data_IF_458173015703
#
_entry.id   IF_458173015703
#
_cell.length_a   1.000
_cell.length_b   1.000
_cell.length_c   1.000
_cell.angle_alpha   90.00
_cell.angle_beta   90.00
_cell.angle_gamma   90.00
#
_symmetry.space_group_name_H-M   'P 1'
#
loop_
_entity.id
_entity.type
_entity.pdbx_description
1 polymer ?
#
# COMPACT_ATOMS: atom_id res chain seq x y z
N UNK A 1 14.27 -13.14 15.45
CA UNK A 1 15.55 -12.57 15.93
C UNK A 1 16.16 -11.46 17.36
N UNK A 2 16.44 -11.06 18.07
CA UNK A 2 17.12 -10.51 18.93
C UNK A 2 16.19 -9.03 18.67
N UNK A 3 16.33 -8.44 17.81
CA UNK A 3 15.51 -7.29 17.84
C UNK A 3 14.07 -7.62 17.65
N UNK A 4 13.77 -8.45 17.27
CA UNK A 4 12.07 -8.61 17.91
C UNK A 4 11.83 -9.14 19.57
N UNK A 5 12.34 -9.84 19.83
CA UNK A 5 12.35 -10.27 21.29
C UNK A 5 12.58 -8.99 21.98
N UNK A 6 13.00 -7.93 21.65
CA UNK A 6 13.23 -6.83 22.00
C UNK A 6 12.10 -5.97 22.06
N UNK A 7 11.73 -6.16 20.96
CA UNK A 7 10.36 -5.08 21.00
C UNK A 7 8.96 -5.63 21.33
N UNK A 8 9.02 -7.27 21.34
CA UNK A 8 7.87 -7.84 22.05
C UNK A 8 8.35 -7.34 23.56
N UNK A 9 9.09 -7.43 24.18
CA UNK A 9 9.94 -7.39 25.60
C UNK A 9 9.29 -5.81 25.60
N UNK A 10 9.21 -4.47 24.92
CA UNK A 10 9.21 -3.80 24.87
C UNK A 10 8.07 -3.33 25.35
N UNK A 11 7.21 -4.04 24.36
CA UNK A 11 5.46 -3.51 24.04
C UNK A 11 4.90 -4.28 25.42
N UNK A 12 5.12 -5.65 25.82
CA UNK A 12 4.57 -5.99 27.42
C UNK A 12 5.32 -5.17 28.13
N UNK A 13 6.34 -4.18 28.19
CA UNK A 13 6.86 -3.85 29.57
C UNK A 13 5.57 -2.27 29.44
N UNK A 14 5.46 -1.36 28.71
CA UNK A 14 4.70 -0.36 28.57
C UNK A 14 2.84 -0.08 28.66
N UNK A 15 2.53 -1.65 28.90
CA UNK A 15 1.07 -1.61 29.12
C UNK A 15 0.71 -1.24 30.95
N UNK A 16 -0.64 -1.35 31.59
CA UNK A 16 -0.45 -1.08 32.81
C UNK A 16 -0.27 -2.30 33.55
N UNK A 17 -0.47 -2.20 34.83
CA UNK A 17 0.74 -3.29 35.22
C UNK A 17 0.05 -5.04 35.13
N UNK A 18 0.07 -5.56 34.60
CA UNK A 18 -0.32 -6.87 34.87
C UNK A 18 1.01 -8.02 35.51
N UNK A 19 0.50 -8.68 36.57
CA UNK A 19 1.59 -8.65 37.30
C UNK A 19 2.68 -9.43 36.94
N UNK A 20 3.97 -8.52 37.11
CA UNK A 20 5.78 -9.02 36.45
C UNK A 20 5.82 -10.17 36.58
N UNK A 21 5.57 -11.62 36.93
CA UNK A 21 5.42 -12.61 36.80
C UNK A 21 4.91 -13.19 35.77
N UNK A 22 3.52 -12.51 35.38
CA UNK A 22 2.81 -13.44 34.41
C UNK A 22 3.48 -13.36 33.33
N UNK A 23 3.75 -11.84 32.83
CA UNK A 23 4.63 -11.70 31.80
C UNK A 23 6.23 -11.91 31.29
N UNK A 24 6.53 -12.55 32.26
CA UNK A 24 8.05 -13.60 32.55
C UNK A 24 7.52 -14.76 32.16
N UNK A 25 6.30 -15.11 32.49
CA UNK A 25 6.04 -16.94 32.44
C UNK A 25 5.44 -16.90 30.98
N UNK A 26 4.76 -15.79 30.86
CA UNK A 26 4.52 -15.55 29.50
C UNK A 26 5.26 -15.55 28.02
N UNK A 27 6.43 -15.05 28.70
CA UNK A 27 7.57 -14.73 27.64
C UNK A 27 8.68 -16.24 27.67
N UNK A 28 8.84 -16.66 28.84
CA UNK A 28 9.77 -17.94 29.01
C UNK A 28 8.83 -19.39 28.43
N UNK A 29 7.05 -19.41 28.01
CA UNK A 29 6.86 -20.34 27.79
C UNK A 29 6.61 -19.83 25.70
N UNK A 30 6.75 -18.58 25.45
CA UNK A 30 6.69 -18.38 23.91
C UNK A 30 7.72 -19.52 23.25
N UNK A 31 7.96 -20.68 22.48
CA UNK A 31 9.01 -21.25 21.97
C UNK A 31 9.43 -20.46 20.69
N UNK A 32 10.49 -20.43 20.56
CA UNK A 32 11.33 -19.91 19.60
C UNK A 32 10.25 -19.84 18.01
N UNK A 33 10.07 -20.89 17.75
CA UNK A 33 8.90 -21.41 16.64
C UNK A 33 7.81 -19.98 16.65
N UNK A 34 7.36 -19.45 18.08
CA UNK A 34 6.12 -18.92 17.86
C UNK A 34 6.29 -17.50 17.77
N UNK A 35 7.18 -16.70 17.39
CA UNK A 35 7.85 -15.36 17.03
C UNK A 35 8.21 -15.08 15.93
N UNK A 36 7.67 -16.17 14.47
CA UNK A 36 7.49 -15.64 13.35
C UNK A 36 7.03 -14.42 13.00
N UNK A 37 7.75 -13.35 11.84
CA UNK A 37 7.29 -12.16 12.01
C UNK A 37 5.99 -12.41 10.96
N UNK A 38 5.13 -12.29 10.95
CA UNK A 38 3.96 -12.49 9.63
C UNK A 38 4.30 -11.33 8.36
N UNK A 39 4.34 -12.18 7.43
CA UNK A 39 4.39 -10.43 6.39
C UNK A 39 3.31 -11.13 5.12
N UNK A 40 2.23 -10.53 4.93
CA UNK A 40 1.36 -10.21 4.04
C UNK A 40 1.24 -9.90 2.61
N UNK A 41 0.98 -10.88 1.43
CA UNK A 41 1.31 -10.04 0.36
C UNK A 41 0.17 -10.08 -0.38
N UNK A 42 0.15 -8.94 -0.67
CA UNK A 42 -1.01 -8.15 -1.52
C UNK A 42 -0.97 -7.50 -2.98
N UNK A 43 -0.72 -8.79 -3.45
CA UNK A 43 -0.21 -8.59 -4.88
C UNK A 43 -0.76 -9.39 -5.63
N UNK A 44 -1.44 -9.31 -7.11
CA UNK A 44 -2.48 -9.97 -7.95
C UNK A 44 -1.56 -10.85 -9.20
N UNK A 45 -0.28 -10.41 -9.07
CA UNK A 45 0.78 -11.40 -10.33
C UNK A 45 0.89 -12.24 -9.19
N UNK A 46 0.74 -13.78 -9.86
CA UNK A 46 1.41 -14.87 -9.37
C UNK A 46 2.48 -15.05 -9.58
N UNK A 47 3.31 -14.55 -10.64
CA UNK A 47 4.99 -14.72 -10.49
C UNK A 47 5.86 -13.81 -9.58
N UNK A 48 5.10 -12.83 -9.54
CA UNK A 48 5.66 -11.94 -8.26
C UNK A 48 5.93 -12.41 -7.15
N UNK A 49 4.16 -12.47 -7.09
CA UNK A 49 3.58 -13.90 -5.17
C UNK A 49 4.98 -15.14 -5.16
N UNK A 50 4.92 -15.72 -6.08
CA UNK A 50 5.72 -16.97 -6.21
C UNK A 50 7.09 -16.49 -5.50
N UNK A 51 7.65 -15.20 -6.55
CA UNK A 51 9.09 -14.81 -6.58
C UNK A 51 9.27 -14.62 -4.94
N UNK A 52 8.30 -13.40 -3.92
CA UNK A 52 8.86 -13.07 -3.16
C UNK A 52 8.58 -14.04 -1.74
N UNK A 53 7.37 -15.49 -2.28
CA UNK A 53 7.95 -16.57 -1.45
C UNK A 53 8.77 -17.24 -1.13
N UNK A 54 9.27 -17.69 -2.43
CA UNK A 54 10.67 -18.18 -2.75
C UNK A 54 11.82 -17.08 -1.97
N UNK A 55 11.90 -15.81 -1.80
CA UNK A 55 12.45 -15.14 -1.38
C UNK A 55 12.48 -15.20 0.37
N UNK A 56 11.33 -15.09 0.80
CA UNK A 56 11.47 -14.75 2.37
C UNK A 56 11.45 -16.00 3.19
N UNK A 57 11.04 -16.99 2.07
CA UNK A 57 11.17 -18.75 3.12
C UNK A 57 12.56 -18.66 3.36
N UNK A 58 13.51 -18.26 2.47
CA UNK A 58 15.22 -17.97 2.53
C UNK A 58 15.34 -16.76 3.88
N UNK A 59 14.73 -16.46 4.31
CA UNK A 59 14.77 -15.47 5.44
C UNK A 59 14.61 -15.97 6.64
N UNK A 60 15.28 -16.57 7.83
CA UNK A 60 14.87 -16.78 8.93
C UNK A 60 14.17 -16.06 9.85
N UNK A 61 12.90 -16.22 10.58
CA UNK A 61 12.27 -16.05 11.15
C UNK A 61 10.70 -14.99 10.52
N UNK A 62 10.33 -15.45 9.28
CA UNK A 62 9.74 -15.12 8.68
C UNK A 62 8.84 -15.75 8.53
N UNK A 63 7.26 -15.86 7.96
CA UNK A 63 5.79 -16.31 7.48
C UNK A 63 5.21 -15.79 6.80
N UNK A 64 5.05 -15.99 5.58
CA UNK A 64 4.29 -15.43 4.50
C UNK A 64 2.44 -15.85 4.51
N UNK A 65 2.05 -14.80 4.77
CA UNK A 65 0.38 -15.45 4.22
C UNK A 65 0.35 -14.56 2.96
N UNK A 66 -0.50 -15.15 2.01
CA UNK A 66 -1.24 -14.32 0.89
C UNK A 66 -2.51 -13.68 0.85
N UNK A 67 -3.02 -12.54 0.52
CA UNK A 67 -4.20 -11.70 1.05
C UNK A 67 -4.94 -11.74 -0.65
N UNK A 68 -6.08 -12.08 -0.60
CA UNK A 68 -6.93 -11.75 -1.95
C UNK A 68 -7.30 -10.52 -2.45
N UNK A 69 -7.73 -9.54 -1.10
CA UNK A 69 -8.69 -8.36 -1.67
C UNK A 69 -8.37 -7.88 -0.04
N UNK A 70 -8.56 -6.09 -0.32
CA UNK A 70 -9.02 -5.52 1.06
C UNK A 70 -9.86 -6.07 1.89
N UNK A 71 -11.15 -7.19 1.97
CA UNK A 71 -11.24 -7.78 2.84
C UNK A 71 -10.81 -8.73 3.88
N UNK A 72 -9.99 -9.79 2.88
CA UNK A 72 -9.02 -10.21 3.78
C UNK A 72 -7.71 -10.16 4.26
N UNK A 73 -7.31 -8.79 3.64
CA UNK A 73 -6.48 -7.82 4.50
C UNK A 73 -6.60 -7.61 5.59
N UNK A 74 -7.90 -6.88 5.88
CA UNK A 74 -8.74 -6.26 6.45
C UNK A 74 -8.69 -7.16 7.72
N UNK A 75 -9.23 -8.33 7.59
CA UNK A 75 -9.24 -9.61 8.53
C UNK A 75 -7.81 -9.93 8.71
N UNK A 76 -6.83 -10.17 8.21
CA UNK A 76 -6.01 -10.58 8.70
C UNK A 76 -5.05 -9.72 9.71
N UNK A 77 -5.25 -8.53 9.41
CA UNK A 77 -4.65 -7.17 10.09
C UNK A 77 -5.43 -7.31 11.24
N UNK A 78 -6.21 -7.30 11.84
CA UNK A 78 -7.18 -7.55 12.93
C UNK A 78 -6.93 -8.63 14.07
N UNK A 79 -6.60 -9.81 13.28
CA UNK A 79 -5.68 -10.68 14.10
C UNK A 79 -4.33 -10.28 14.14
N UNK A 80 -3.73 -9.40 13.49
CA UNK A 80 -1.92 -9.49 13.98
C UNK A 80 -1.84 -7.77 13.44
N UNK A 81 -1.54 -6.61 13.77
CA UNK A 81 -1.57 -5.54 12.94
C UNK A 81 0.29 -5.39 12.88
N UNK A 82 1.10 -5.84 14.16
CA UNK A 82 2.42 -6.06 13.71
C UNK A 82 2.91 -6.86 12.63
N UNK A 83 2.28 -6.36 11.71
CA UNK A 83 2.92 -6.96 10.14
C UNK A 83 3.31 -6.14 9.05
N UNK A 84 3.76 -6.96 8.09
CA UNK A 84 4.58 -6.49 7.29
C UNK A 84 3.47 -6.66 6.19
N UNK A 85 3.05 -5.96 5.66
CA UNK A 85 2.27 -5.96 3.90
C UNK A 85 3.44 -5.51 2.80
N UNK A 86 2.78 -6.57 2.04
CA UNK A 86 4.09 -6.40 0.72
C UNK A 86 2.77 -5.69 -0.42
N UNK A 87 2.78 -4.74 -1.21
CA UNK A 87 1.25 -4.29 -1.84
C UNK A 87 1.93 -3.75 -2.89
N UNK A 88 1.41 -4.69 -3.91
CA UNK A 88 1.39 -4.09 -5.76
C UNK A 88 0.10 -2.94 -5.01
N UNK A 89 -0.10 -1.69 -4.85
CA UNK A 89 -0.67 -0.55 -5.01
C UNK A 89 -1.16 -0.45 -6.23
N UNK A 90 -0.54 -0.88 -7.52
CA UNK A 90 -1.36 -0.65 -9.07
C UNK A 90 -2.72 -1.50 -9.16
N UNK A 91 -2.57 -2.86 -8.54
CA UNK A 91 -3.05 -3.90 -9.06
C UNK A 91 -4.23 -4.37 -7.61
N UNK A 92 -3.85 -3.79 -6.36
CA UNK A 92 -4.90 -4.30 -5.72
C UNK A 92 -5.67 -3.64 -5.21
N UNK A 93 -6.54 -3.95 -4.64
CA UNK A 93 -8.45 -2.80 -4.63
C UNK A 93 -8.42 -2.03 -3.49
N UNK A 94 -7.18 -1.03 -3.64
CA UNK A 94 -6.92 -0.06 -2.43
C UNK A 94 -7.52 1.25 -3.47
N UNK A 95 -8.37 2.30 -3.60
CA UNK A 95 -8.27 3.32 -4.42
C UNK A 95 -7.62 4.30 -4.70
N UNK A 96 -7.51 4.51 -3.49
CA UNK A 96 -6.73 6.14 -4.08
C UNK A 96 -5.75 5.87 -2.46
N UNK A 97 -4.71 7.00 -2.47
CA UNK A 97 -3.80 7.58 -1.11
C UNK A 97 -4.51 7.61 0.29
N UNK A 98 -5.78 8.78 -0.02
CA UNK A 98 -6.55 8.77 1.10
C UNK A 98 -6.93 7.29 1.85
N UNK A 99 -7.56 6.66 1.62
CA UNK A 99 -7.84 5.17 1.82
C UNK A 99 -6.53 4.51 2.09
N UNK A 100 -5.06 4.32 1.90
CA UNK A 100 -4.14 3.24 2.13
C UNK A 100 -4.09 4.27 3.76
N UNK A 101 -4.52 5.41 3.95
CA UNK A 101 -3.60 6.39 5.21
C UNK A 101 -4.96 6.13 5.91
N UNK A 102 -6.09 6.16 5.60
CA UNK A 102 -7.04 5.50 6.48
C UNK A 102 -6.61 3.69 7.08
N UNK A 103 -6.07 3.36 6.22
CA UNK A 103 -5.87 1.59 6.87
C UNK A 103 -4.70 1.68 7.53
N UNK A 104 -3.66 2.30 7.76
CA UNK A 104 -2.46 2.80 7.96
C UNK A 104 -3.02 3.49 9.75
N UNK A 105 -3.62 4.70 9.30
CA UNK A 105 -4.60 4.90 10.92
C UNK A 105 -5.38 3.77 11.49
N UNK A 106 -5.60 2.91 11.23
CA UNK A 106 -6.49 2.14 11.84
C UNK A 106 -5.63 0.92 12.57
N UNK A 107 -4.30 0.43 11.41
CA UNK A 107 -3.31 -0.46 11.70
C UNK A 107 -2.43 -0.14 11.68
N UNK A 108 -1.84 1.04 13.13
CA UNK A 108 -0.57 1.55 13.10
C UNK A 108 0.40 1.09 13.59
N UNK A 109 0.68 -0.04 13.59
CA UNK A 109 1.77 -0.87 13.94
C UNK A 109 2.19 -1.65 12.43
N UNK A 110 1.55 -1.67 11.65
CA UNK A 110 1.40 -2.14 10.32
C UNK A 110 2.54 -1.68 9.43
N UNK A 111 3.53 -2.52 8.97
CA UNK A 111 4.55 -1.86 8.15
C UNK A 111 4.10 -2.03 7.04
N UNK A 112 3.95 -1.07 5.87
CA UNK A 112 3.35 -0.74 4.08
C UNK A 112 5.15 -0.84 3.31
N UNK A 113 4.83 -2.32 2.71
CA UNK A 113 6.06 -2.15 1.53
C UNK A 113 5.43 -2.14 0.36
N UNK A 114 5.15 -0.63 -0.15
CA UNK A 114 4.81 -1.10 -1.59
C UNK A 114 5.75 -0.91 -2.66
N UNK A 115 5.23 -2.05 -3.11
CA UNK A 115 6.06 -2.71 -4.45
C UNK A 115 4.93 -2.80 -5.68
N UNK A 116 5.46 -1.80 -6.29
CA UNK A 116 4.90 -1.85 -7.88
C UNK A 116 5.40 -1.50 -8.76
N UNK A 117 5.24 -1.59 -9.67
CA UNK A 117 5.72 -1.51 -11.26
C UNK A 117 6.07 0.08 -11.41
N UNK A 118 4.88 0.79 -11.33
CA UNK A 118 5.26 2.45 -11.27
C UNK A 118 4.44 2.88 -10.76
N UNK A 119 4.93 3.97 -9.93
CA UNK A 119 4.20 5.12 -8.75
C UNK A 119 4.40 6.63 -8.99
N UNK A 120 3.89 7.08 -8.87
CA UNK A 120 3.93 8.59 -9.06
C UNK A 120 4.36 9.41 -7.68
N UNK A 121 5.42 10.48 -7.50
CA UNK A 121 6.37 11.00 -7.37
C UNK A 121 5.13 11.55 -5.98
N UNK A 122 4.14 12.27 -6.38
CA UNK A 122 3.24 12.98 -5.65
C UNK A 122 2.12 11.60 -4.91
N UNK A 123 2.19 10.94 -5.11
CA UNK A 123 1.31 9.52 -4.27
C UNK A 123 2.59 9.00 -3.27
N UNK A 124 3.24 9.12 -3.66
CA UNK A 124 4.99 8.41 -2.77
C UNK A 124 5.44 10.09 -1.92
N UNK A 125 5.27 11.06 -2.29
CA UNK A 125 5.36 12.12 -1.42
C UNK A 125 4.18 12.11 -0.11
N UNK A 126 3.32 12.42 -0.77
CA UNK A 126 1.97 12.48 0.20
C UNK A 126 2.09 11.09 1.16
N UNK A 127 2.30 10.20 1.22
CA UNK A 127 2.58 8.70 1.88
C UNK A 127 3.66 8.73 3.08
N UNK A 128 4.58 9.19 2.28
CA UNK A 128 6.11 9.33 3.17
C UNK A 128 6.29 10.45 4.10
N UNK A 129 5.42 11.46 3.91
CA UNK A 129 5.44 12.25 4.58
C UNK A 129 3.96 12.11 5.81
N UNK A 130 3.29 11.59 5.59
CA UNK A 130 1.98 11.59 6.21
C UNK A 130 2.17 10.55 7.71
N UNK A 131 3.37 8.98 7.44
CA UNK A 131 3.73 8.12 7.95
C UNK A 131 4.88 7.84 7.93
N UNK A 132 5.72 7.25 9.04
CA UNK A 132 6.90 6.46 9.01
C UNK A 132 6.92 4.77 8.50
N UNK A 133 5.56 4.30 8.47
CA UNK A 133 4.96 3.25 8.18
C UNK A 133 5.28 2.51 6.89
N UNK A 134 5.53 3.75 5.71
CA UNK A 134 5.66 3.57 4.25
C UNK A 134 6.88 2.99 4.23
N UNK A 135 7.00 2.42 3.54
CA UNK A 135 8.46 1.76 2.74
C UNK A 135 8.19 1.93 0.99
N UNK A 136 9.55 1.58 0.06
CA UNK A 136 8.53 2.22 -1.37
C UNK A 136 9.85 1.51 -1.98
N UNK A 137 9.48 0.19 -3.02
CA UNK A 137 10.65 -0.39 -3.68
C UNK A 137 9.73 -0.74 -4.78
N UNK A 138 10.44 -0.36 -6.04
CA UNK A 138 9.51 -0.73 -7.41
C UNK A 138 9.93 -2.27 -7.73
N UNK A 139 9.02 -2.99 -8.55
CA UNK A 139 9.48 -4.63 -9.34
C UNK A 139 10.63 -4.52 -10.08
N UNK A 140 11.31 -3.64 -10.60
CA UNK A 140 12.40 -3.87 -11.46
C UNK A 140 13.67 -3.67 -10.51
N UNK A 141 13.65 -3.61 -8.97
CA UNK A 141 14.58 -3.27 -7.86
C UNK A 141 15.37 -5.14 -8.32
N UNK A 142 16.49 -4.69 -7.93
CA UNK A 142 17.54 -6.27 -8.06
C UNK A 142 17.07 -7.04 -7.09
N UNK A 143 17.36 -8.10 -6.96
CA UNK A 143 17.38 -8.98 -5.78
C UNK A 143 17.58 -8.88 -4.34
N UNK A 144 18.85 -8.12 -4.19
CA UNK A 144 19.31 -7.27 -2.97
C UNK A 144 18.85 -6.37 -2.44
N UNK A 145 18.28 -6.04 -3.24
CA UNK A 145 17.30 -4.62 -2.79
C UNK A 145 16.09 -5.09 -2.51
N UNK A 146 15.39 -5.90 -3.07
CA UNK A 146 14.45 -6.62 -2.48
C UNK A 146 14.57 -6.76 -0.93
N UNK A 147 15.34 -7.56 -1.29
CA UNK A 147 15.84 -8.36 0.70
C UNK A 147 16.22 -7.44 1.53
N UNK A 148 16.72 -6.51 0.95
CA UNK A 148 16.79 -5.17 2.24
C UNK A 148 15.87 -4.84 2.43
N UNK A 149 15.16 -3.97 1.55
CA UNK A 149 13.80 -3.66 1.96
C UNK A 149 12.64 -4.34 2.60
N UNK A 150 12.70 -5.87 2.70
CA UNK A 150 12.09 -6.64 3.48
C UNK A 150 12.51 -6.39 4.59
N UNK A 151 13.74 -6.49 4.90
CA UNK A 151 14.37 -6.75 5.99
C UNK A 151 14.45 -5.26 7.08
N UNK A 152 14.58 -4.40 6.35
CA UNK A 152 14.38 -3.22 6.93
C UNK A 152 12.82 -3.12 7.23
N UNK A 153 11.63 -3.09 6.64
CA UNK A 153 10.50 -3.02 7.10
C UNK A 153 9.91 -4.19 8.53
N UNK A 154 10.74 -5.35 8.13
CA UNK A 154 11.07 -6.66 9.18
C UNK A 154 11.58 -5.63 10.49
N UNK A 155 12.40 -4.92 10.63
CA UNK A 155 13.40 -3.79 11.70
C UNK A 155 12.85 -2.82 12.02
N UNK A 156 11.52 -2.40 11.43
CA UNK A 156 10.55 -1.18 11.76
C UNK A 156 11.33 -0.09 11.48
N UNK A 157 12.49 0.20 10.33
CA UNK A 157 13.07 0.62 9.44
C UNK A 157 12.26 1.12 8.17
N UNK A 158 11.88 2.73 7.49
CA UNK A 158 11.29 3.24 6.74
C UNK A 158 12.68 2.80 5.41
N UNK A 159 11.99 2.07 3.97
CA UNK A 159 13.37 1.82 3.10
C UNK A 159 12.45 2.54 2.16
N UNK A 160 13.20 3.43 1.29
CA UNK A 160 12.94 4.05 0.13
C UNK A 160 13.98 3.66 -1.28
N UNK A 161 13.82 2.97 -2.26
CA UNK A 161 14.31 2.50 -3.06
C UNK A 161 15.07 3.73 -4.47
N UNK A 162 16.87 3.34 -4.36
CA UNK A 162 17.15 4.29 -4.84
C UNK A 162 16.91 5.47 -6.15
N UNK A 163 16.08 4.83 -6.70
CA UNK A 163 15.64 5.38 -7.98
C UNK A 163 13.96 6.04 -7.73
N UNK A 164 13.40 5.78 -6.70
CA UNK A 164 12.44 6.47 -6.19
C UNK A 164 12.79 7.76 -5.29
N UNK A 165 14.14 7.31 -4.56
CA UNK A 165 14.57 8.94 -4.17
C UNK A 165 15.31 9.36 -5.04
N UNK A 166 15.76 9.45 -6.13
CA UNK A 166 16.10 10.11 -7.38
C UNK A 166 14.82 10.94 -7.75
N UNK A 167 13.85 10.38 -7.97
CA UNK A 167 12.51 10.86 -8.41
C UNK A 167 12.09 12.07 -7.16
N UNK A 168 11.87 12.06 -6.18
CA UNK A 168 11.29 12.45 -5.27
C UNK A 168 12.25 13.76 -4.87
N UNK A 169 13.39 13.43 -4.76
CA UNK A 169 14.68 14.65 -4.77
C UNK A 169 14.44 15.98 -5.94
N UNK A 170 13.93 15.35 -7.26
CA UNK A 170 13.91 15.94 -8.41
C UNK A 170 12.92 17.39 -8.14
N UNK A 171 12.96 18.05 -8.11
CA UNK A 171 11.69 19.15 -7.67
C UNK A 171 10.71 19.00 -9.08
N UNK A 172 9.97 19.26 -8.55
CA UNK A 172 8.59 19.17 -9.59
C UNK A 172 8.77 20.24 -10.48
N UNK A 173 8.72 19.37 -12.21
CA UNK A 173 8.93 20.08 -13.17
C UNK A 173 7.81 20.70 -13.30
N UNK A 174 7.01 22.31 -13.15
CA UNK A 174 6.12 22.11 -14.28
C UNK A 174 5.82 22.04 -15.13
N UNK A 175 6.21 20.87 -15.48
CA UNK A 175 5.86 20.63 -17.10
C UNK A 175 3.76 20.63 -17.24
N UNK A 176 3.96 21.91 -18.00
CA UNK A 176 2.37 21.98 -18.92
C UNK A 176 2.62 20.94 -20.15
N UNK A 177 2.82 19.95 -19.59
CA UNK A 177 1.88 18.39 -20.25
C UNK A 177 0.53 18.24 -20.62
N UNK A 178 0.32 18.44 -21.57
CA UNK A 178 -1.45 18.31 -22.08
C UNK A 178 -1.65 17.41 -21.72
N UNK A 179 -2.30 16.47 -20.37
CA UNK A 179 -2.42 15.15 -19.91
C UNK A 179 -3.26 14.53 -20.55
N UNK A 180 -2.20 13.25 -21.82
CA UNK A 180 -2.98 12.56 -22.46
C UNK A 180 -4.13 11.60 -22.59
N UNK A 181 -5.07 11.62 -21.95
CA UNK A 181 -6.18 10.39 -21.71
C UNK A 181 -6.14 9.76 -22.72
N UNK A 182 -6.40 8.95 -22.98
CA UNK A 182 -7.16 7.91 -23.93
C UNK A 182 -8.64 8.26 -23.99
N UNK A 183 -9.71 7.52 -24.95
CA UNK A 183 -10.79 7.75 -24.30
C UNK A 183 -11.30 6.75 -23.14
N UNK A 184 -11.06 5.65 -23.43
CA UNK A 184 -11.87 4.73 -21.90
C UNK A 184 -11.19 5.58 -20.93
N UNK A 185 -10.03 6.27 -20.92
CA UNK A 185 -9.63 7.16 -19.87
C UNK A 185 -10.65 8.10 -19.38
N UNK A 186 -10.81 8.61 -20.29
CA UNK A 186 -11.62 9.93 -20.61
C UNK A 186 -12.83 9.92 -19.77
N UNK A 187 -13.43 8.58 -20.27
CA UNK A 187 -15.42 8.38 -19.83
C UNK A 187 -15.33 7.93 -18.77
N UNK A 188 -14.06 6.64 -17.98
CA UNK A 188 -13.92 6.62 -16.60
C UNK A 188 -13.69 7.76 -15.91
N UNK A 189 -13.01 8.74 -16.13
CA UNK A 189 -12.88 9.96 -15.29
C UNK A 189 -14.20 10.59 -15.24
N UNK A 190 -14.94 10.61 -16.62
CA UNK A 190 -16.52 11.60 -16.29
C UNK A 190 -17.50 10.78 -15.01
N UNK A 191 -16.97 9.23 -14.98
CA UNK A 191 -18.38 8.60 -14.18
C UNK A 191 -17.52 8.18 -12.73
N UNK A 192 -16.40 8.66 -12.78
CA UNK A 192 -15.50 9.25 -11.15
C UNK A 192 -15.93 10.44 -10.48
N UNK A 193 -16.34 11.54 -11.53
CA UNK A 193 -16.56 12.74 -11.47
C UNK A 193 -17.92 12.93 -11.33
N UNK A 194 -18.70 11.93 -11.91
CA UNK A 194 -20.31 12.01 -10.88
C UNK A 194 -20.64 11.04 -9.77
N UNK A 195 -19.45 10.53 -9.28
CA UNK A 195 -19.38 9.99 -7.63
C UNK A 195 -19.89 8.26 -8.12
N UNK A 196 -20.00 7.20 -9.18
CA UNK A 196 -19.67 6.71 -9.34
C UNK A 196 -18.78 5.91 -8.68
N UNK A 197 -18.92 4.81 -7.79
CA UNK A 197 -18.11 3.59 -7.10
C UNK A 197 -17.22 2.38 -8.62
N UNK A 198 -16.49 2.14 -8.21
CA UNK A 198 -15.81 1.46 -9.12
C UNK A 198 -16.05 -0.20 -9.61
N UNK A 199 -17.27 -0.32 -8.96
CA UNK A 199 -17.60 -1.57 -8.87
C UNK A 199 -18.84 -1.40 -10.16
N UNK A 200 -19.70 0.39 -9.83
CA UNK A 200 -20.67 0.80 -10.83
C UNK A 200 -19.81 1.12 -12.14
N UNK A 201 -18.96 1.82 -12.15
CA UNK A 201 -18.46 1.84 -13.86
C UNK A 201 -17.95 0.21 -13.96
N UNK A 202 -17.61 -0.29 -13.38
CA UNK A 202 -17.50 -1.86 -14.04
C UNK A 202 -18.70 -2.60 -14.47
N UNK A 203 -19.89 -2.27 -13.84
CA UNK A 203 -21.43 -3.02 -14.40
C UNK A 203 -21.84 -1.96 -15.64
N UNK A 204 -21.68 -0.76 -15.53
CA UNK A 204 -21.75 0.06 -16.07
C UNK A 204 -21.11 -0.24 -17.42
N UNK A 205 -19.84 -0.73 -17.67
CA UNK A 205 -18.74 -0.15 -18.99
C UNK A 205 -18.37 -1.42 -19.70
N UNK A 206 -19.69 -2.84 -18.88
CA UNK A 206 -19.44 -4.58 -19.23
C UNK A 206 -17.41 -4.56 -18.90
N UNK A 207 -16.69 -4.21 -17.36
CA UNK A 207 -15.94 -4.33 -17.51
C UNK A 207 -15.60 -4.97 -16.48
N UNK A 208 -14.59 -5.73 -16.03
CA UNK A 208 -13.88 -6.52 -14.75
C UNK A 208 -13.47 -5.10 -13.36
N UNK A 209 -13.88 -5.72 -12.64
CA UNK A 209 -13.54 -4.65 -10.96
C UNK A 209 -11.58 -3.87 -11.03
N UNK A 210 -11.20 -5.18 -12.01
CA UNK A 210 -10.16 -4.96 -11.74
C UNK A 210 -9.07 -4.02 -12.64
N UNK A 211 -9.72 -3.87 -13.97
CA UNK A 211 -9.82 -3.33 -14.94
C UNK A 211 -10.13 -1.97 -15.08
N UNK A 212 -11.47 -1.94 -14.25
CA UNK A 212 -11.39 -0.05 -14.04
C UNK A 212 -10.43 0.00 -12.72
N UNK A 213 -10.14 -0.75 -11.84
CA UNK A 213 -8.85 -0.02 -10.93
C UNK A 213 -7.93 0.20 -11.21
N UNK A 214 -7.32 -0.47 -12.62
CA UNK A 214 -6.34 -0.34 -13.10
C UNK A 214 -6.39 1.25 -13.89
N UNK A 215 -7.30 1.42 -14.61
CA UNK A 215 -7.74 2.90 -15.56
C UNK A 215 -7.54 3.84 -14.11
N UNK A 216 -8.01 4.02 -13.39
CA UNK A 216 -8.14 4.63 -11.95
C UNK A 216 -7.04 5.25 -11.48
N UNK A 217 -6.33 3.79 -11.40
CA UNK A 217 -4.54 4.29 -10.88
C UNK A 217 -3.72 4.68 -11.97
N UNK A 218 -4.22 4.72 -13.35
CA UNK A 218 -3.65 5.61 -14.33
C UNK A 218 -3.53 6.57 -14.50
N UNK A 219 -5.05 7.00 -14.60
CA UNK A 219 -6.10 8.56 -14.55
C UNK A 219 -4.99 9.14 -13.61
N UNK A 220 -5.07 8.67 -12.27
CA UNK A 220 -4.81 9.06 -11.49
C UNK A 220 -3.15 9.33 -11.19
N UNK A 221 -2.58 8.83 -12.04
CA UNK A 221 -0.87 8.92 -12.38
C UNK A 221 -0.40 9.67 -13.53
N UNK A 222 -1.94 10.09 -14.54
CA UNK A 222 -1.44 10.55 -15.62
C UNK A 222 -2.20 12.12 -15.31
N UNK A 223 -2.74 12.29 -14.43
CA UNK A 223 -3.15 13.78 -13.88
C UNK A 223 -2.62 14.54 -12.73
N UNK A 224 -1.68 13.45 -12.04
CA UNK A 224 -0.74 14.06 -10.97
C UNK A 224 -1.52 14.24 -9.78
N UNK A 225 -2.68 13.13 -9.55
CA UNK A 225 -3.86 13.27 -8.30
C UNK A 225 -3.39 12.40 -7.51
N UNK A 226 -3.83 12.69 -6.15
CA UNK A 226 -3.96 11.33 -5.48
C UNK A 226 -5.06 10.52 -5.00
N UNK A 227 -6.48 11.38 -4.90
CA UNK A 227 -7.54 10.97 -4.59
C UNK A 227 -8.70 11.63 -5.49
N UNK A 228 -10.21 10.67 -5.07
CA UNK A 228 -11.21 11.39 -5.69
C UNK A 228 -11.60 12.46 -6.23
N UNK A 229 -11.62 13.48 -5.43
CA UNK A 229 -11.54 14.82 -4.81
C UNK A 229 -10.80 15.74 -5.88
N UNK A 230 -9.41 15.39 -6.07
CA UNK A 230 -8.38 15.99 -6.94
C UNK A 230 -8.90 15.63 -7.95
N UNK A 231 -9.15 14.37 -8.13
CA UNK A 231 -9.70 13.51 -10.27
C UNK A 231 -10.72 14.62 -10.36
N UNK A 232 -12.02 14.89 -9.76
CA UNK A 232 -13.03 15.23 -9.92
C UNK A 232 -13.11 17.17 -10.26
N UNK A 233 -12.21 17.29 -9.37
CA UNK A 233 -11.74 18.84 -9.25
C UNK A 233 -11.15 19.03 -10.92
N UNK A 234 -10.41 18.57 -11.55
CA UNK A 234 -9.58 17.95 -12.30
C UNK A 234 -10.65 18.33 -14.01
N UNK A 235 -11.54 16.68 -13.29
CA UNK A 235 -12.57 17.29 -14.62
C UNK A 235 -13.58 18.00 -14.89
N UNK A 236 -14.03 19.03 -14.41
CA UNK A 236 -15.10 19.87 -13.70
C UNK A 236 -14.03 21.44 -14.58
N UNK A 237 -13.00 21.06 -14.36
CA UNK A 237 -11.75 22.35 -14.72
C UNK A 237 -11.42 22.02 -16.50
N UNK A 238 -11.79 20.86 -16.71
CA UNK A 238 -11.38 20.50 -17.88
C UNK A 238 -12.65 20.26 -18.96
N UNK A 239 -13.68 20.63 -18.75
CA UNK A 239 -14.98 20.90 -18.83
C UNK A 239 -15.55 18.79 -18.62
N UNK A 240 -15.37 18.59 -18.86
CA UNK A 240 -15.55 16.76 -18.63
C UNK A 240 -16.80 16.64 -18.29
N UNK A 241 -17.67 17.15 -17.43
CA UNK A 241 -18.65 17.19 -16.42
C UNK A 241 -18.97 18.77 -16.08
N UNK A 242 -20.28 18.75 -16.52
CA UNK A 242 -20.66 20.12 -15.86
C UNK A 242 -21.39 20.08 -14.12
N UNK A 243 -20.88 21.01 -13.45
CA UNK A 243 -21.69 21.30 -12.18
C UNK A 243 -22.65 21.39 -11.96
N UNK A 244 -23.67 21.25 -12.89
CA UNK A 244 -25.06 21.03 -12.72
C UNK A 244 -25.57 19.48 -12.41
N UNK A 245 -24.86 18.65 -13.66
CA UNK A 245 -24.72 17.24 -13.20
C UNK A 245 -23.91 16.46 -11.52
N UNK A 246 -23.02 17.49 -11.12
CA UNK A 246 -22.25 17.02 -9.94
C UNK A 246 -23.52 17.11 -8.80
N UNK A 247 -24.54 17.80 -8.88
CA UNK A 247 -25.77 18.04 -7.47
C UNK A 247 -26.83 17.35 -7.41
N UNK A 248 -26.87 16.25 -8.32
CA UNK A 248 -27.68 15.21 -8.70
C UNK A 248 -27.79 14.18 -7.63
#
# INVERSE_FOLDING_TARGET
TETHKKRVRHRLMTHPPLHKSLVIKVYNNIKEGDLLMKILLADKQDITRAGLIYVIERMEGLETKYVEDKTELMLALRENEDTVVILDYTLFDINDSAELLILNQRFPYTRWLLFSEDLSADFVRVLIASSSMFSVLLKESPLTEIKEAIRFCVDSKRFVCQRMMEVLLTPPQEVEEKVNLTKTETEILKDIALGMTTKEIAEKRFSSFHTVNTHRKNIFRKLGVNNVHEATKYALRAGLVDSAEYYI
#
